data_IF_366767672311
#
_entry.id   IF_366767672311
#
_cell.length_a   1.000
_cell.length_b   1.000
_cell.length_c   1.000
_cell.angle_alpha   90.00
_cell.angle_beta   90.00
_cell.angle_gamma   90.00
#
_symmetry.space_group_name_H-M   'P 1'
#
loop_
_entity.id
_entity.type
_entity.pdbx_description
1 polymer ?
#
# COMPACT_ATOMS: atom_id res chain seq x y z
N UNK A 1 7.14 13.17 -11.75
CA UNK A 1 7.31 11.89 -11.22
C UNK A 1 6.23 10.94 -11.22
N UNK A 2 5.68 10.32 -10.38
CA UNK A 2 4.85 9.23 -11.20
C UNK A 2 4.57 8.60 -9.77
N UNK A 3 3.54 8.65 -9.09
CA UNK A 3 3.66 8.07 -7.60
C UNK A 3 3.13 6.64 -7.47
N UNK A 4 3.03 6.48 -9.06
CA UNK A 4 2.57 4.60 -9.40
C UNK A 4 4.22 4.59 -9.06
N UNK A 5 4.74 5.32 -9.77
CA UNK A 5 6.23 4.48 -9.65
C UNK A 5 7.03 4.40 -8.59
N UNK A 6 7.08 5.35 -6.93
CA UNK A 6 7.69 5.44 -6.60
C UNK A 6 6.76 4.22 -5.31
N UNK A 7 5.47 4.44 -5.37
CA UNK A 7 4.92 2.92 -4.55
C UNK A 7 5.49 1.36 -5.04
N UNK A 8 5.42 1.32 -6.62
CA UNK A 8 5.97 0.11 -6.63
C UNK A 8 7.84 0.39 -6.30
N UNK A 9 8.05 1.40 -6.10
CA UNK A 9 9.66 1.00 -5.41
C UNK A 9 9.92 0.79 -4.14
N UNK A 10 8.50 1.02 -3.36
CA UNK A 10 8.73 0.65 -2.03
C UNK A 10 8.40 -1.16 -1.96
N UNK A 11 7.41 -1.11 -2.78
CA UNK A 11 6.68 -2.41 -2.52
C UNK A 11 7.97 -3.81 -2.83
N UNK A 12 8.53 -3.47 -4.04
CA UNK A 12 9.85 -4.44 -4.23
C UNK A 12 11.02 -4.31 -3.23
N UNK A 13 11.09 -3.10 -2.05
CA UNK A 13 11.77 -3.07 -1.31
C UNK A 13 11.15 -3.72 0.24
N UNK A 14 10.13 -3.95 0.15
CA UNK A 14 9.07 -4.51 1.35
C UNK A 14 8.87 -5.50 1.50
N UNK A 15 8.11 -5.95 2.59
CA UNK A 15 7.70 -7.48 2.78
C UNK A 15 6.24 -7.13 2.92
N UNK A 16 5.83 -5.85 3.06
CA UNK A 16 4.39 -6.04 3.41
C UNK A 16 4.00 -4.42 3.37
N UNK A 17 3.04 -4.12 2.60
CA UNK A 17 2.92 -2.63 2.05
C UNK A 17 1.40 -2.34 2.27
N UNK A 18 1.38 -1.02 2.99
CA UNK A 18 -0.12 -0.58 3.55
C UNK A 18 -0.73 0.71 2.45
N UNK A 19 -1.81 0.75 2.01
CA UNK A 19 -1.89 1.82 1.16
C UNK A 19 -3.45 2.66 1.66
N UNK A 20 -3.60 3.67 2.00
CA UNK A 20 -4.41 4.06 2.68
C UNK A 20 -5.25 4.76 1.89
N UNK A 21 -6.48 4.74 1.50
CA UNK A 21 -6.80 5.24 0.64
C UNK A 21 -8.63 4.98 0.62
N UNK A 22 -9.60 5.90 0.17
CA UNK A 22 -10.88 5.29 -0.40
C UNK A 22 -10.94 4.36 -1.16
N UNK A 23 -11.56 3.16 -1.00
CA UNK A 23 -11.70 2.15 -1.77
C UNK A 23 -12.23 2.27 -2.84
N UNK A 24 -13.24 3.48 -3.20
CA UNK A 24 -13.43 3.84 -4.50
C UNK A 24 -12.57 4.82 -5.16
N UNK A 25 -11.87 5.02 -5.06
CA UNK A 25 -10.59 5.74 -6.04
C UNK A 25 -9.95 4.77 -6.97
N UNK A 26 -9.95 5.70 -8.01
CA UNK A 26 -9.37 4.43 -9.00
C UNK A 26 -8.22 4.60 -8.58
N UNK A 27 -7.36 5.87 -8.07
CA UNK A 27 -5.76 5.55 -7.97
C UNK A 27 -5.63 4.82 -7.21
N UNK A 28 -6.22 4.63 -5.73
CA UNK A 28 -6.07 3.87 -4.57
C UNK A 28 -6.10 2.86 -5.63
N UNK A 29 -6.84 2.30 -5.89
CA UNK A 29 -7.32 0.90 -6.70
C UNK A 29 -6.05 0.50 -7.33
N UNK A 30 -5.42 1.36 -8.26
CA UNK A 30 -4.55 1.34 -9.18
C UNK A 30 -3.38 0.98 -8.59
N UNK A 31 -3.12 1.53 -7.95
CA UNK A 31 -1.78 1.82 -6.65
C UNK A 31 -2.02 0.14 -6.36
N UNK A 32 -2.63 -0.25 -5.70
CA UNK A 32 -2.52 -1.50 -5.03
C UNK A 32 -2.91 -2.40 -5.52
N UNK A 33 -3.26 -2.25 -6.99
CA UNK A 33 -3.53 -3.40 -7.80
C UNK A 33 -2.10 -4.05 -8.28
N UNK A 34 -1.29 -2.49 -8.55
CA UNK A 34 0.29 -2.87 -8.71
C UNK A 34 1.39 -3.23 -7.90
N UNK A 35 0.90 -2.34 -6.29
CA UNK A 35 1.99 -3.23 -5.62
C UNK A 35 1.61 -4.84 -5.40
N UNK A 36 0.59 -5.36 -5.38
CA UNK A 36 0.21 -6.45 -4.55
C UNK A 36 0.95 -7.67 -5.81
N UNK A 37 1.81 -7.32 -6.72
CA UNK A 37 2.31 -7.98 -7.25
C UNK A 37 3.74 -7.95 -7.41
N UNK A 38 3.70 -6.88 -6.63
CA UNK A 38 5.52 -7.26 -5.66
C UNK A 38 5.80 -7.66 -4.35
N UNK A 39 4.26 -7.32 -3.40
CA UNK A 39 4.79 -7.86 -2.28
C UNK A 39 2.93 -8.14 -1.54
N UNK A 40 3.11 -8.76 -0.23
CA UNK A 40 1.78 -8.77 -0.16
C UNK A 40 0.99 -6.80 0.81
N UNK A 41 0.06 -6.88 -0.27
CA UNK A 41 -0.57 -5.40 0.06
C UNK A 41 -1.93 -5.54 0.33
N UNK A 42 -2.29 -4.44 1.09
CA UNK A 42 -3.38 -4.17 1.64
C UNK A 42 -3.99 -3.01 1.73
N UNK A 43 -5.13 -2.57 1.12
CA UNK A 43 -5.68 -1.09 1.37
C UNK A 43 -6.70 -1.50 2.19
N UNK A 44 -6.88 -0.02 2.39
CA UNK A 44 -7.54 0.16 4.03
C UNK A 44 -8.03 1.48 4.05
N UNK A 45 -8.95 2.24 4.99
CA UNK A 45 -9.52 3.85 4.69
C UNK A 45 -8.88 4.32 5.73
N UNK A 46 -8.58 3.37 6.99
CA UNK A 46 -8.12 4.28 8.01
C UNK A 46 -6.96 3.60 8.33
N UNK A 47 -6.15 3.84 9.69
CA UNK A 47 -4.72 3.40 10.47
C UNK A 47 -5.93 2.39 10.84
N UNK A 48 -7.34 2.42 11.69
CA UNK A 48 -7.57 1.13 12.41
C UNK A 48 -7.92 0.01 11.83
N UNK A 49 -7.52 -0.06 10.42
CA UNK A 49 -7.79 -1.31 9.59
C UNK A 49 -7.09 -2.04 9.40
N UNK A 50 -5.69 -1.45 10.27
CA UNK A 50 -4.06 -1.92 9.99
C UNK A 50 -4.05 -3.57 10.92
N UNK A 51 -3.73 -4.07 9.86
CA UNK A 51 -3.59 -5.48 10.09
C UNK A 51 -2.45 -5.67 11.16
N UNK A 52 -2.30 -5.80 12.23
CA UNK A 52 -1.55 -5.18 12.84
C UNK A 52 -0.56 -6.41 13.13
N UNK A 53 -0.93 -7.56 13.04
CA UNK A 53 -0.38 -9.37 12.89
C UNK A 53 0.75 -9.17 11.80
N UNK A 54 0.07 -8.89 10.56
CA UNK A 54 0.92 -8.76 9.21
C UNK A 54 1.96 -7.48 9.48
N UNK A 55 1.74 -6.55 10.00
CA UNK A 55 2.44 -5.48 10.18
C UNK A 55 3.67 -6.34 11.29
N UNK A 56 3.72 -6.70 12.04
CA UNK A 56 4.30 -7.37 12.94
C UNK A 56 5.59 -8.58 11.99
N UNK A 57 4.69 -9.33 11.43
CA UNK A 57 5.61 -10.31 11.30
C UNK A 57 6.24 -10.13 9.86
N UNK A 58 5.96 -8.96 9.31
CA UNK A 58 6.84 -8.59 8.10
C UNK A 58 8.33 -7.88 8.55
N UNK A 59 9.34 -8.11 7.73
CA UNK A 59 10.75 -7.76 8.55
C UNK A 59 10.69 -6.05 7.72
N UNK A 60 9.85 -5.69 6.90
CA UNK A 60 10.37 -4.30 6.14
C UNK A 60 8.56 -4.19 5.88
N UNK A 61 7.99 -2.55 6.45
CA UNK A 61 6.54 -2.11 6.08
C UNK A 61 6.59 -1.22 5.55
N UNK A 62 6.04 -0.70 4.40
CA UNK A 62 5.46 0.69 3.70
C UNK A 62 4.43 1.05 3.74
N UNK A 63 4.64 2.02 3.90
CA UNK A 63 2.99 2.71 4.26
C UNK A 63 3.04 3.84 3.23
N UNK A 64 1.60 4.02 2.36
CA UNK A 64 1.33 5.35 1.44
C UNK A 64 -0.04 5.44 1.41
N UNK A 65 -0.34 6.91 0.91
CA UNK A 65 -1.49 7.03 0.65
C UNK A 65 -1.58 7.13 -0.60
N UNK A 66 -2.59 6.66 -1.14
CA UNK A 66 -2.95 6.26 -2.51
C UNK A 66 -3.75 7.73 -2.90
N UNK A 67 -4.52 8.57 -2.10
CA UNK A 67 -5.44 9.17 -2.43
C UNK A 67 -4.49 10.46 -2.45
N UNK A 68 -5.18 11.18 -3.75
CA UNK A 68 -3.82 12.47 -3.36
C UNK A 68 -5.32 13.24 -3.56
N UNK A 69 -5.55 14.33 -3.14
CA UNK A 69 -6.36 15.20 -3.40
C UNK A 69 -6.52 16.14 -4.65
#
# INVERSE_FOLDING_TARGET
MNRQSEAVELAKKSDFMVIIGGKHSSNTVKLYDVCRDYCDTVLIESADELPMEKVRAADTVSITAGAST
#
